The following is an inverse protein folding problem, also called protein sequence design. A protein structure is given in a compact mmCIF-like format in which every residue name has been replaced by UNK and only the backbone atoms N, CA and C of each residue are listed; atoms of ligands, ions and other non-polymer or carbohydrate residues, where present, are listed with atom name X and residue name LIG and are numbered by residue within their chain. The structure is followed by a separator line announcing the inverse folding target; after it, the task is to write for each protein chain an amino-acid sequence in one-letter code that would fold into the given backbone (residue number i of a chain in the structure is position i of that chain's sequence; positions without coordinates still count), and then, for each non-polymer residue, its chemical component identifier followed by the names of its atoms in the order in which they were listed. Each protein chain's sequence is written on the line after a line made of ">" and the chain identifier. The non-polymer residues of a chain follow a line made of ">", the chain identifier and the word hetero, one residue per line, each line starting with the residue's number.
data_IF_884766387052
#
_entry.id   IF_884766387052
#
_cell.length_a   1.000
_cell.length_b   1.000
_cell.length_c   1.000
_cell.angle_alpha   90.00
_cell.angle_beta   90.00
_cell.angle_gamma   90.00
#
_symmetry.space_group_name_H-M   'P 1'
#
loop_
_entity.id
_entity.type
_entity.pdbx_description
1 polymer ?
#
# COMPACT_ATOMS: atom_id res chain seq x y z
N UNK A 1 3.58 -14.28 -19.12
CA UNK A 1 4.51 -13.82 -17.84
C UNK A 1 3.12 -13.58 -16.76
N UNK A 2 2.03 -13.73 -16.77
CA UNK A 2 0.96 -13.76 -15.88
C UNK A 2 1.30 -14.75 -15.14
N UNK A 3 1.14 -16.29 -16.03
CA UNK A 3 0.77 -17.32 -15.03
C UNK A 3 2.16 -17.65 -14.61
N UNK A 4 3.33 -17.21 -15.22
CA UNK A 4 4.69 -17.54 -14.30
C UNK A 4 4.66 -16.40 -12.96
N UNK A 5 3.82 -15.27 -12.72
CA UNK A 5 4.31 -14.68 -11.66
C UNK A 5 3.21 -14.58 -10.97
N UNK A 6 1.96 -15.58 -11.18
CA UNK A 6 0.98 -16.61 -10.50
C UNK A 6 1.51 -17.14 -9.92
N UNK A 7 2.57 -18.42 -10.08
CA UNK A 7 3.10 -19.01 -9.81
C UNK A 7 4.01 -19.15 -8.94
N UNK A 8 4.99 -17.62 -8.66
CA UNK A 8 5.84 -16.83 -8.07
C UNK A 8 5.73 -16.96 -7.45
N UNK A 9 4.66 -15.69 -7.03
CA UNK A 9 3.64 -15.50 -5.91
C UNK A 9 3.38 -16.48 -5.01
N UNK A 10 2.48 -17.38 -5.50
CA UNK A 10 1.94 -18.99 -4.60
C UNK A 10 2.97 -19.35 -3.59
N UNK A 11 4.42 -19.72 -4.51
CA UNK A 11 5.49 -20.00 -4.01
C UNK A 11 5.75 -19.72 -2.91
N UNK A 12 5.92 -18.35 -3.08
CA UNK A 12 5.99 -17.14 -1.84
C UNK A 12 5.58 -16.91 -1.03
N UNK A 13 4.36 -17.27 -1.15
CA UNK A 13 3.33 -17.19 -0.16
C UNK A 13 3.40 -18.66 0.75
N UNK A 14 3.60 -19.70 0.25
CA UNK A 14 3.57 -21.05 1.05
C UNK A 14 4.84 -21.10 1.91
N UNK A 15 5.76 -20.30 1.15
CA UNK A 15 7.13 -20.10 2.19
C UNK A 15 7.09 -19.48 3.36
N UNK A 16 6.05 -18.65 3.47
CA UNK A 16 5.68 -17.40 4.34
C UNK A 16 4.74 -17.97 5.08
N UNK A 17 3.87 -18.77 4.54
CA UNK A 17 2.81 -19.30 5.80
C UNK A 17 3.86 -20.73 6.63
N UNK A 18 4.93 -20.87 6.00
CA UNK A 18 5.93 -22.34 6.69
C UNK A 18 6.65 -21.82 7.24
N UNK A 19 7.24 -20.19 7.01
CA UNK A 19 8.09 -19.55 7.97
C UNK A 19 7.34 -19.41 9.59
N UNK A 20 6.63 -18.59 9.00
CA UNK A 20 5.17 -18.31 9.93
C UNK A 20 5.19 -19.60 11.20
N UNK A 21 4.87 -20.82 10.55
CA UNK A 21 4.37 -22.05 11.45
C UNK A 21 5.99 -22.56 11.89
N UNK A 22 6.65 -22.47 11.63
CA UNK A 22 7.76 -22.89 12.30
C UNK A 22 7.77 -22.27 13.74
N UNK A 23 8.09 -20.77 14.03
CA UNK A 23 8.09 -20.05 14.39
C UNK A 23 7.56 -20.62 15.93
N UNK A 24 8.69 -20.56 17.54
CA UNK A 24 7.78 -20.95 18.54
C UNK A 24 6.63 -20.40 19.53
N UNK A 25 6.96 -19.25 18.97
CA UNK A 25 5.34 -18.61 19.52
C UNK A 25 3.98 -19.08 18.65
N UNK A 26 4.60 -19.49 17.17
CA UNK A 26 3.10 -19.43 17.15
C UNK A 26 2.44 -21.22 17.56
N UNK A 27 4.23 -21.94 17.44
CA UNK A 27 3.82 -23.37 18.31
C UNK A 27 3.04 -23.40 19.82
N UNK A 28 3.30 -22.22 20.23
CA UNK A 28 2.92 -21.92 21.55
C UNK A 28 1.47 -21.71 21.77
N UNK A 29 1.16 -20.73 20.77
CA UNK A 29 0.03 -20.76 20.37
C UNK A 29 -1.06 -21.69 20.35
N UNK A 30 -0.47 -22.79 19.32
CA UNK A 30 -1.50 -23.86 18.86
C UNK A 30 -1.56 -24.88 20.12
N UNK A 31 -0.80 -24.73 20.79
CA UNK A 31 -0.53 -25.47 22.00
C UNK A 31 -1.56 -25.13 23.15
N UNK A 32 -1.64 -23.65 23.15
CA UNK A 32 -2.48 -23.03 24.26
C UNK A 32 -4.22 -23.15 23.73
N UNK A 33 -4.15 -22.53 22.30
CA UNK A 33 -5.40 -22.88 22.21
C UNK A 33 -6.20 -24.04 21.24
N UNK A 34 -5.18 -25.26 21.45
CA UNK A 34 -5.64 -26.55 20.78
C UNK A 34 -6.20 -26.24 19.58
N UNK A 35 -5.67 -25.37 18.47
CA UNK A 35 -5.98 -25.07 17.07
C UNK A 35 -4.68 -24.25 16.30
N UNK A 36 -4.92 -25.20 14.92
CA UNK A 36 -3.80 -24.40 13.94
C UNK A 36 -4.15 -23.31 13.82
N UNK A 37 -3.26 -22.08 13.44
CA UNK A 37 -2.44 -20.55 13.18
C UNK A 37 -3.02 -20.15 12.04
N UNK A 38 -3.86 -19.46 11.83
CA UNK A 38 -4.37 -18.54 10.50
C UNK A 38 -3.45 -17.30 10.98
N UNK A 39 -3.07 -16.86 10.19
CA UNK A 39 -2.08 -15.97 9.84
C UNK A 39 -2.45 -14.72 9.21
N UNK A 40 -4.17 -15.24 8.78
CA UNK A 40 -5.09 -14.17 8.15
C UNK A 40 -6.20 -13.55 8.85
N UNK A 41 -6.39 -14.38 10.01
CA UNK A 41 -7.31 -14.19 11.26
C UNK A 41 -6.58 -13.01 12.37
N UNK A 42 -7.45 -12.03 12.17
CA UNK A 42 -7.24 -10.42 13.24
C UNK A 42 -7.14 -10.95 14.64
N UNK A 43 -7.80 -11.80 15.11
CA UNK A 43 -8.43 -11.91 16.25
C UNK A 43 -7.09 -13.00 16.91
N UNK A 44 -6.22 -13.98 15.74
CA UNK A 44 -5.41 -14.66 16.39
C UNK A 44 -4.02 -14.13 16.39
N UNK A 45 -3.97 -13.29 15.27
CA UNK A 45 -3.03 -12.00 14.93
C UNK A 45 -2.88 -11.48 16.57
N UNK A 46 -3.91 -10.76 17.06
CA UNK A 46 -3.91 -10.17 18.68
C UNK A 46 -3.77 -10.89 19.62
N UNK A 47 -4.42 -12.05 20.11
CA UNK A 47 -3.71 -13.47 20.65
C UNK A 47 -2.31 -13.22 20.51
N UNK A 48 -1.51 -13.72 19.26
CA UNK A 48 -0.59 -14.00 19.05
C UNK A 48 0.35 -12.81 19.77
N UNK A 49 0.65 -11.56 18.84
CA UNK A 49 1.47 -10.61 19.71
C UNK A 49 1.09 -10.01 20.31
N UNK A 50 -0.04 -9.50 21.32
CA UNK A 50 -0.43 -9.28 22.31
C UNK A 50 -0.31 -9.80 23.54
N UNK A 51 -1.11 -10.96 23.85
CA UNK A 51 -1.40 -11.96 24.97
C UNK A 51 -0.41 -13.03 24.81
N UNK A 52 0.36 -13.43 23.71
CA UNK A 52 1.68 -14.78 24.05
C UNK A 52 2.70 -14.27 23.82
N UNK A 53 3.31 -13.17 23.17
CA UNK A 53 4.62 -12.23 22.94
C UNK A 53 4.70 -11.56 23.88
N UNK A 54 3.51 -10.54 23.88
CA UNK A 54 3.58 -9.56 25.01
C UNK A 54 3.93 -8.38 24.17
N UNK A 55 4.15 -7.79 22.96
CA UNK A 55 3.95 -6.83 22.01
C UNK A 55 3.24 -5.70 22.70
N UNK A 56 3.64 -4.07 22.52
CA UNK A 56 2.51 -3.09 23.20
C UNK A 56 2.62 -2.81 22.16
N UNK A 57 0.61 -2.47 21.82
CA UNK A 57 0.14 -1.21 21.29
C UNK A 57 -0.83 -0.25 21.44
N UNK A 58 -0.30 0.89 20.70
CA UNK A 58 -1.60 2.30 21.47
C UNK A 58 -3.05 2.32 20.27
N UNK A 59 -2.79 1.48 18.77
CA UNK A 59 -3.98 1.85 18.10
C UNK A 59 -4.70 0.90 18.55
N UNK A 60 -6.12 1.74 18.72
CA UNK A 60 -7.30 0.87 18.51
C UNK A 60 -8.20 1.02 17.38
N UNK A 61 -8.77 -0.56 16.60
CA UNK A 61 -10.29 -0.35 16.24
C UNK A 61 -11.41 0.50 16.84
N UNK A 62 -12.20 0.98 15.77
CA UNK A 62 -13.19 1.48 16.43
C UNK A 62 -14.18 0.75 17.07
N UNK A 63 -13.88 -0.99 17.32
CA UNK A 63 -14.97 -1.43 18.06
C UNK A 63 -13.89 -1.55 19.21
N UNK A 64 -12.70 -0.53 19.90
CA UNK A 64 -11.89 -0.95 21.06
C UNK A 64 -10.87 -2.07 21.10
N UNK A 65 -10.84 -2.83 20.09
CA UNK A 65 -9.48 -3.70 20.11
C UNK A 65 -8.24 -3.41 19.86
N UNK A 66 -7.37 -4.02 20.53
CA UNK A 66 -5.79 -3.65 19.57
C UNK A 66 -5.84 -3.82 17.97
N UNK A 67 -5.21 -2.85 17.23
CA UNK A 67 -5.20 -3.46 16.00
C UNK A 67 -3.73 -3.65 15.33
N UNK A 68 -4.24 -4.83 14.30
CA UNK A 68 -3.11 -5.36 13.60
C UNK A 68 -3.02 -4.96 12.67
N UNK A 69 -3.37 -3.56 11.75
CA UNK A 69 -3.20 -3.20 10.56
C UNK A 69 -1.55 -2.85 10.06
N UNK A 70 -1.22 -2.43 8.92
CA UNK A 70 -0.16 -2.51 8.41
C UNK A 70 0.69 -1.73 9.21
N UNK A 71 0.25 -0.23 9.31
CA UNK A 71 0.43 0.61 10.52
C UNK A 71 1.43 -0.04 12.16
N UNK A 72 0.33 -0.68 12.41
CA UNK A 72 0.94 -1.25 13.45
C UNK A 72 1.58 -2.18 13.56
N UNK A 73 1.81 -3.14 12.73
CA UNK A 73 2.28 -4.11 12.33
C UNK A 73 3.80 -3.81 11.87
N UNK A 74 4.10 -2.73 11.02
CA UNK A 74 5.04 -1.76 11.17
C UNK A 74 5.88 -1.39 12.02
N UNK A 75 4.95 -1.06 13.22
CA UNK A 75 5.79 -0.61 14.24
C UNK A 75 6.50 -1.77 15.28
N UNK A 76 6.00 -3.28 15.60
CA UNK A 76 6.35 -4.15 16.12
C UNK A 76 7.61 -4.11 15.81
N UNK A 77 8.56 -4.37 16.60
CA UNK A 77 9.78 -4.99 16.62
C UNK A 77 9.91 -6.54 17.11
N UNK A 78 9.32 -7.20 15.62
CA UNK A 78 9.26 -8.77 15.53
C UNK A 78 9.43 -9.47 14.36
N UNK A 79 10.69 -10.08 14.14
CA UNK A 79 10.42 -10.93 13.09
C UNK A 79 8.74 -11.27 12.45
N UNK A 80 8.17 -12.06 13.14
CA UNK A 80 7.24 -12.29 12.74
C UNK A 80 6.10 -11.33 12.10
N UNK A 81 6.16 -10.48 12.74
CA UNK A 81 5.19 -8.70 12.18
C UNK A 81 5.66 -8.75 10.95
N UNK A 82 6.97 -8.78 10.22
CA UNK A 82 6.92 -8.64 9.08
C UNK A 82 6.79 -9.71 8.46
N UNK A 83 7.08 -10.82 9.32
CA UNK A 83 7.02 -12.30 8.13
C UNK A 83 5.17 -12.22 7.39
N UNK A 84 4.27 -11.70 8.54
CA UNK A 84 2.86 -11.53 8.24
C UNK A 84 2.12 -11.01 7.23
N UNK A 85 3.13 -9.19 7.71
CA UNK A 85 3.47 -8.46 6.27
C UNK A 85 3.58 -8.85 4.83
N UNK A 86 4.80 -9.62 4.91
CA UNK A 86 5.26 -9.81 3.55
C UNK A 86 4.21 -10.85 2.99
N UNK A 87 3.48 -11.59 3.99
CA UNK A 87 2.48 -12.63 3.27
C UNK A 87 1.31 -12.04 3.01
N UNK A 88 1.08 -10.89 4.03
CA UNK A 88 -0.22 -10.30 3.57
C UNK A 88 -0.35 -9.64 2.25
N UNK A 89 0.87 -8.66 1.92
CA UNK A 89 1.55 -8.03 0.56
C UNK A 89 1.11 -9.02 -0.62
N UNK A 90 2.05 -10.23 -0.42
CA UNK A 90 2.23 -11.46 -1.88
C UNK A 90 0.69 -12.23 -1.50
N UNK A 91 0.04 -12.00 -0.50
CA UNK A 91 -1.53 -12.70 -0.45
C UNK A 91 -2.33 -11.83 -1.64
N UNK A 92 -2.41 -10.57 -1.59
CA UNK A 92 -2.92 -9.43 -2.44
C UNK A 92 -2.62 -9.23 -3.33
N UNK A 93 -1.19 -8.81 -3.71
CA UNK A 93 -0.60 -9.20 -5.38
C UNK A 93 -1.15 -10.30 -5.96
N UNK A 94 -1.55 -11.43 -5.38
CA UNK A 94 -1.86 -12.60 -6.28
C UNK A 94 -3.39 -12.80 -6.34
N UNK A 95 -3.92 -12.90 -5.05
CA UNK A 95 -5.71 -12.79 -5.08
C UNK A 95 -6.20 -11.98 -5.46
N UNK A 96 -5.61 -10.62 -5.46
CA UNK A 96 -6.37 -9.53 -5.84
C UNK A 96 -6.26 -9.07 -7.19
N UNK A 97 -4.93 -8.62 -7.45
CA UNK A 97 -4.33 -7.91 -8.89
C UNK A 97 -4.22 -9.11 -9.86
N UNK A 98 -3.52 -9.97 -9.51
CA UNK A 98 -3.41 -11.24 -10.75
C UNK A 98 -4.72 -11.88 -10.96
N UNK A 99 -5.71 -12.21 -10.00
CA UNK A 99 -6.40 -12.89 -10.18
C UNK A 99 -7.38 -12.01 -10.78
N UNK A 100 -7.85 -11.13 -10.42
CA UNK A 100 -8.51 -9.60 -11.16
C UNK A 100 -8.15 -9.31 -12.68
N UNK A 101 -6.65 -9.86 -13.01
CA UNK A 101 -6.72 -9.71 -14.44
C UNK A 101 -6.62 -10.87 -15.13
N UNK A 102 -6.61 -11.78 -14.63
CA UNK A 102 -7.07 -13.22 -15.37
C UNK A 102 -8.43 -12.87 -16.00
N UNK A 103 -9.18 -13.18 -14.73
CA UNK A 103 -10.92 -12.97 -14.69
C UNK A 103 -11.11 -11.73 -15.97
N UNK A 104 -10.62 -10.30 -16.19
CA UNK A 104 -10.83 -9.24 -17.07
C UNK A 104 -10.00 -9.51 -17.79
N UNK A 105 -9.28 -10.30 -18.33
CA UNK A 105 -8.74 -9.97 -19.83
C UNK A 105 -10.21 -10.63 -20.53
N UNK A 106 -10.40 -10.00 -21.69
CA UNK A 106 -11.23 -10.52 -22.83
C UNK A 106 -10.44 -11.15 -23.74
N UNK A 107 -11.63 -12.03 -24.54
CA UNK A 107 -11.20 -12.78 -25.90
C UNK A 107 -10.01 -11.98 -26.92
N UNK A 108 -9.77 -10.79 -26.58
CA UNK A 108 -8.76 -10.14 -27.56
C UNK A 108 -7.59 -9.83 -26.81
N UNK A 109 -7.92 -10.17 -25.58
CA UNK A 109 -6.22 -10.15 -24.70
C UNK A 109 -6.29 -8.99 -24.07
N UNK A 110 -6.68 -7.93 -24.14
CA UNK A 110 -7.18 -6.86 -24.14
C UNK A 110 -7.67 -6.70 -21.94
N UNK A 111 -7.12 -6.00 -21.56
CA UNK A 111 -8.10 -5.51 -20.30
C UNK A 111 -8.59 -4.63 -20.62
N UNK A 112 -10.09 -4.21 -19.90
CA UNK A 112 -10.84 -3.26 -19.88
C UNK A 112 -11.43 -2.79 -18.43
N UNK A 113 -11.27 -1.62 -18.23
CA UNK A 113 -11.84 -1.33 -16.78
C UNK A 113 -13.13 0.04 -17.01
N UNK A 114 -14.17 0.28 -16.30
CA UNK A 114 -15.18 1.09 -16.64
C UNK A 114 -15.09 2.20 -15.62
N UNK A 115 -15.29 3.57 -16.24
CA UNK A 115 -14.78 4.92 -15.54
C UNK A 115 -15.98 5.42 -15.22
N UNK A 116 -16.69 5.33 -14.02
CA UNK A 116 -17.83 6.45 -14.06
C UNK A 116 -17.42 7.79 -13.44
N UNK A 117 -18.27 8.83 -14.16
CA UNK A 117 -17.33 10.32 -13.87
C UNK A 117 -18.53 10.83 -12.60
N UNK A 118 -19.54 10.07 -12.37
CA UNK A 118 -20.57 10.83 -11.63
C UNK A 118 -20.52 9.83 -10.34
N UNK A 119 -19.20 8.85 -10.02
CA UNK A 119 -19.55 7.88 -9.39
C UNK A 119 -18.96 8.49 -7.28
N UNK A 120 -18.73 9.78 -7.07
CA UNK A 120 -17.65 10.10 -6.34
C UNK A 120 -18.59 11.66 -6.08
N UNK A 121 -18.77 12.05 -4.54
CA UNK A 121 -19.21 13.42 -4.02
C UNK A 121 -18.04 14.47 -4.59
N UNK A 122 -17.09 13.71 -4.60
CA UNK A 122 -15.55 14.99 -4.88
C UNK A 122 -15.17 15.50 -6.37
N UNK A 123 -16.32 14.63 -7.43
CA UNK A 123 -16.01 14.97 -8.51
C UNK A 123 -14.86 13.58 -9.09
N UNK A 124 -14.33 12.86 -8.73
CA UNK A 124 -13.44 12.44 -8.83
C UNK A 124 -13.80 11.31 -9.70
N UNK A 125 -13.03 10.52 -11.00
CA UNK A 125 -13.68 9.59 -11.18
C UNK A 125 -13.66 8.49 -10.32
N UNK A 126 -14.25 7.43 -10.80
CA UNK A 126 -14.46 6.00 -9.58
C UNK A 126 -14.07 4.79 -10.84
N UNK A 127 -13.27 4.13 -10.84
CA UNK A 127 -13.44 2.85 -11.94
C UNK A 127 -14.23 1.25 -11.39
N UNK A 128 -15.16 0.79 -11.81
CA UNK A 128 -15.85 -0.28 -12.14
C UNK A 128 -15.48 -1.82 -13.10
N UNK A 129 -15.96 -2.55 -12.43
CA UNK A 129 -15.20 -3.95 -13.11
C UNK A 129 -14.22 -4.47 -12.75
N UNK A 130 -14.30 -5.91 -13.20
CA UNK A 130 -13.56 -6.84 -12.65
C UNK A 130 -12.21 -6.52 -12.16
N UNK A 131 -11.17 -5.27 -12.91
CA UNK A 131 -10.34 -4.86 -12.41
C UNK A 131 -10.08 -3.30 -12.27
N UNK A 132 -10.30 -2.97 -11.27
CA UNK A 132 -9.62 -1.12 -11.22
C UNK A 132 -8.95 -0.60 -11.35
N UNK A 133 -8.53 -0.10 -12.14
CA UNK A 133 -7.52 0.56 -12.83
C UNK A 133 -6.74 1.68 -11.90
N UNK A 134 -7.49 2.40 -11.21
CA UNK A 134 -7.30 3.24 -10.07
C UNK A 134 -6.54 2.41 -8.98
N UNK A 135 -6.75 1.42 -9.04
CA UNK A 135 -6.30 0.37 -7.36
C UNK A 135 -4.69 -0.05 -7.85
N UNK A 136 -4.06 -0.35 -9.21
CA UNK A 136 -3.03 -0.64 -9.80
C UNK A 136 -1.99 -0.09 -8.53
N UNK A 137 -1.25 -1.13 -8.02
CA UNK A 137 -0.41 -0.51 -6.82
C UNK A 137 0.98 -0.08 -7.89
N UNK A 138 1.18 1.48 -6.89
CA UNK A 138 1.90 2.23 -7.92
C UNK A 138 3.49 2.08 -7.81
N UNK A 139 3.76 1.20 -6.84
CA UNK A 139 5.19 0.75 -6.59
C UNK A 139 5.33 -0.41 -6.84
N UNK A 140 4.76 -1.83 -7.66
CA UNK A 140 4.79 -3.02 -7.86
C UNK A 140 5.11 -2.56 -9.44
N UNK A 141 6.63 -2.79 -9.44
CA UNK A 141 6.79 -3.06 -11.21
C UNK A 141 6.50 -4.33 -11.98
N UNK A 142 6.15 -5.13 -11.53
CA UNK A 142 5.90 -6.37 -12.14
C UNK A 142 4.55 -6.46 -12.68
N UNK A 143 3.56 -6.00 -11.32
CA UNK A 143 2.03 -5.96 -11.78
C UNK A 143 2.23 -4.91 -13.00
N UNK A 144 2.96 -3.88 -12.68
CA UNK A 144 2.58 -2.67 -14.10
C UNK A 144 3.16 -3.86 -15.06
N UNK A 145 4.42 -4.25 -15.24
CA UNK A 145 4.93 -5.22 -16.29
C UNK A 145 4.24 -5.18 -17.39
N UNK A 146 3.12 -6.12 -16.94
CA UNK A 146 2.16 -7.22 -17.31
C UNK A 146 1.47 -6.28 -18.34
N UNK A 147 0.76 -5.01 -17.88
CA UNK A 147 0.15 -3.63 -18.84
C UNK A 147 1.19 -3.69 -20.40
N UNK A 148 0.87 -4.18 -21.39
CA UNK A 148 1.48 -3.41 -22.43
C UNK A 148 1.02 -2.56 -23.50
N UNK A 149 1.38 -1.82 -24.29
CA UNK A 149 0.94 -0.98 -25.47
C UNK A 149 0.43 -2.23 -26.84
N UNK A 150 -0.07 -2.11 -27.24
CA UNK A 150 -0.32 -3.10 -28.34
C UNK A 150 0.78 -2.36 -29.78
N UNK A 151 1.17 -3.42 -30.28
CA UNK A 151 2.05 -3.48 -31.29
C UNK A 151 2.42 -1.89 -32.13
N UNK A 152 3.09 -0.87 -32.56
CA UNK A 152 2.85 0.29 -33.28
C UNK A 152 2.10 0.90 -32.10
N UNK A 153 2.39 1.21 -31.08
CA UNK A 153 2.06 1.63 -29.71
C UNK A 153 2.40 2.21 -29.09
N UNK A 154 2.39 3.31 -27.72
CA UNK A 154 3.23 3.45 -26.46
C UNK A 154 2.33 3.84 -25.16
N UNK A 155 2.45 3.16 -24.19
CA UNK A 155 1.85 4.29 -23.04
C UNK A 155 2.17 5.36 -22.89
N UNK A 156 1.99 6.37 -22.48
CA UNK A 156 2.16 7.38 -21.95
C UNK A 156 1.25 8.29 -20.70
N UNK A 157 1.95 8.25 -19.65
CA UNK A 157 1.62 8.57 -18.21
C UNK A 157 2.13 9.88 -17.97
N UNK A 158 0.91 10.53 -17.98
CA UNK A 158 1.05 12.36 -17.42
C UNK A 158 0.49 12.48 -16.00
N UNK A 159 1.47 12.74 -14.90
CA UNK A 159 0.80 13.13 -13.56
C UNK A 159 1.12 14.78 -13.59
N UNK A 160 0.39 15.08 -12.75
CA UNK A 160 0.17 16.69 -12.52
C UNK A 160 0.75 16.60 -10.76
N UNK A 161 2.16 16.91 -10.71
CA UNK A 161 2.65 17.27 -9.12
C UNK A 161 1.85 18.14 -8.39
N UNK A 162 1.42 17.62 -7.29
CA UNK A 162 0.56 18.72 -6.03
C UNK A 162 -0.39 19.19 -6.70
N UNK A 163 -1.06 19.06 -7.90
CA UNK A 163 -2.81 19.84 -8.53
C UNK A 163 -3.27 20.63 -8.17
N UNK A 164 -3.52 19.38 -6.97
CA UNK A 164 -4.56 20.00 -5.59
C UNK A 164 -4.06 21.40 -4.80
N UNK A 165 -2.60 21.65 -4.60
CA UNK A 165 -2.32 22.43 -3.88
C UNK A 165 -1.81 23.67 -4.59
N UNK A 166 -1.59 22.97 -5.73
CA UNK A 166 -1.36 24.44 -6.67
C UNK A 166 -2.83 25.23 -6.96
N UNK A 167 -3.90 24.05 -7.02
CA UNK A 167 -5.15 25.07 -7.32
C UNK A 167 -5.50 25.89 -5.99
N UNK A 168 -4.99 25.45 -4.54
CA UNK A 168 -5.50 25.90 -3.20
C UNK A 168 -4.41 27.27 -3.50
N UNK A 169 -3.12 27.30 -3.35
CA UNK A 169 -2.54 28.35 -3.87
C UNK A 169 -3.04 29.98 -4.89
N UNK A 170 -3.41 29.41 -6.24
CA UNK A 170 -4.20 29.95 -7.10
C UNK A 170 -5.38 30.79 -6.32
N UNK A 171 -6.16 30.07 -5.89
CA UNK A 171 -7.62 30.52 -5.52
C UNK A 171 -7.60 31.41 -4.17
N UNK A 172 -7.00 30.94 -3.08
CA UNK A 172 -6.47 31.94 -2.15
C UNK A 172 -5.23 32.66 -2.31
N UNK A 173 -4.85 32.73 -3.20
CA UNK A 173 -4.26 33.95 -3.46
C UNK A 173 -2.75 34.26 -2.21
N UNK A 174 -2.37 33.26 -1.71
CA UNK A 174 -1.61 33.01 -0.82
C UNK A 174 -0.20 33.37 -1.66
N UNK A 175 0.52 33.96 -0.62
CA UNK A 175 1.71 34.62 -1.72
C UNK A 175 2.73 33.28 -1.17
N UNK A 176 2.74 32.19 0.45
CA UNK A 176 4.02 31.71 0.81
C UNK A 176 3.59 30.25 -0.27
N UNK A 177 2.07 29.98 -0.49
CA UNK A 177 1.81 29.12 -1.50
C UNK A 177 2.37 29.18 -2.79
N UNK A 178 1.91 30.38 -3.25
CA UNK A 178 2.38 30.71 -4.46
C UNK A 178 3.72 31.30 -5.08
N UNK A 179 5.00 31.47 -3.75
CA UNK A 179 6.23 31.42 -4.04
C UNK A 179 7.19 29.89 -3.79
N UNK A 180 6.53 28.95 -3.05
CA UNK A 180 7.03 27.64 -3.11
C UNK A 180 6.94 26.75 -4.32
N UNK A 181 6.19 27.41 -5.53
CA UNK A 181 5.80 27.09 -6.87
C UNK A 181 6.72 27.58 -7.68
N UNK A 182 6.32 28.74 -7.74
CA UNK A 182 7.51 30.02 -8.48
C UNK A 182 9.20 29.35 -8.40
N UNK A 183 9.36 29.30 -7.26
CA UNK A 183 10.81 29.16 -7.27
C UNK A 183 11.03 27.30 -6.82
N UNK A 184 9.64 26.18 -7.84
CA UNK A 184 9.84 25.03 -8.54
C UNK A 184 10.32 24.14 -6.78
N UNK A 185 10.08 24.68 -5.71
CA UNK A 185 10.18 23.90 -4.72
C UNK A 185 9.44 22.28 -4.00
N UNK A 186 10.21 21.55 -3.58
CA UNK A 186 9.01 20.43 -3.29
C UNK A 186 8.15 21.10 -2.10
N UNK A 187 6.79 21.53 -2.52
CA UNK A 187 5.99 21.78 -1.64
C UNK A 187 6.22 20.65 -0.39
N UNK A 188 6.05 19.51 0.05
CA UNK A 188 5.73 18.79 0.98
C UNK A 188 7.21 19.29 2.15
N UNK A 189 8.25 19.03 1.28
CA UNK A 189 9.40 20.17 2.02
C UNK A 189 9.49 21.12 2.81
N UNK A 190 8.94 22.01 1.92
CA UNK A 190 9.03 23.35 1.85
C UNK A 190 8.16 23.66 3.23
N UNK A 191 6.93 23.47 3.32
CA UNK A 191 5.77 23.33 4.28
C UNK A 191 6.10 22.71 5.67
N UNK A 192 7.38 21.47 5.69
CA UNK A 192 7.93 20.61 6.87
C UNK A 192 9.03 21.55 7.56
N UNK A 193 9.57 22.15 6.25
CA UNK A 193 10.77 23.09 7.12
C UNK A 193 10.27 24.14 7.49
N UNK A 194 8.90 24.82 7.33
CA UNK A 194 8.21 25.67 7.95
C UNK A 194 7.56 25.33 9.40
N UNK A 195 7.08 24.30 9.48
CA UNK A 195 5.97 23.07 10.56
C UNK A 195 7.21 22.92 11.72
N UNK A 196 7.93 22.56 11.56
CA UNK A 196 8.83 21.95 12.34
C UNK A 196 10.40 22.29 12.74
N UNK A 197 10.37 23.55 11.89
CA UNK A 197 11.99 24.95 12.22
C UNK A 197 13.19 24.10 11.79
N UNK A 198 13.07 23.24 10.41
CA UNK A 198 13.97 21.88 10.25
C UNK A 198 15.00 23.53 9.66
N UNK A 199 16.47 22.84 9.80
CA UNK A 199 17.91 23.85 9.46
C UNK A 199 18.10 23.89 8.46
N UNK A 200 17.95 22.49 7.84
CA UNK A 200 18.77 22.18 6.75
C UNK A 200 17.68 22.84 5.34
N UNK A 201 18.47 22.81 3.98
CA UNK A 201 18.04 23.46 2.96
C UNK A 201 16.69 22.55 2.63
N UNK A 202 15.68 23.30 1.89
CA UNK A 202 14.29 22.37 1.54
C UNK A 202 14.64 21.15 0.78
N UNK A 203 15.38 21.49 -0.11
CA UNK A 203 15.82 19.94 -1.05
C UNK A 203 16.23 18.94 -0.12
N UNK A 204 16.54 19.15 0.83
CA UNK A 204 17.52 17.88 1.46
C UNK A 204 16.59 17.79 2.39
N UNK A 205 15.18 17.84 2.90
CA UNK A 205 14.72 17.78 4.02
C UNK A 205 14.10 16.08 3.06
N UNK A 206 13.88 15.82 2.02
CA UNK A 206 13.39 14.41 1.68
C UNK A 206 14.04 13.59 1.91
N UNK A 207 15.74 13.74 2.48
CA UNK A 207 17.15 12.83 2.39
C UNK A 207 16.76 12.28 4.04
N UNK A 208 16.96 13.54 4.88
CA UNK A 208 17.47 13.90 6.05
C UNK A 208 16.02 13.69 6.91
N UNK A 209 14.94 13.87 7.00
CA UNK A 209 13.58 14.39 7.85
C UNK A 209 12.59 13.46 6.70
N UNK A 210 12.65 12.22 6.32
CA UNK A 210 11.65 11.43 5.36
C UNK A 210 10.45 11.72 5.95
N UNK A 211 10.27 11.26 7.25
CA UNK A 211 9.14 11.31 8.15
C UNK A 211 8.24 12.63 8.76
N UNK A 212 8.69 13.62 8.57
CA UNK A 212 8.42 14.81 8.54
C UNK A 212 7.89 15.51 7.24
N UNK A 213 8.36 14.84 6.35
CA UNK A 213 7.71 15.53 4.62
C UNK A 213 6.49 14.51 4.58
#
# INVERSE_FOLDING_TARGET
>A
QLAKLDKEYKIDIEECIEEISHSPHVQRFERIHNKTFNPNSTLQLRQLFFDIIGLKSRKKTATGALSVDKEVLQTLDHPLAQAVLDLREKSKLSGTYISNIVKGIDKDGRLRSGFNIQGTTSGRLSSSGNLNYQNIPRDNKDIKKLFKARDGYKIVQCDLGTAEVYYAAVLSSDKFLQQAFIDKLDFHSYVAKQMFNLSCEVNEIKKYYPNER
#
